data_IF_172020376808
#
_entry.id   IF_172020376808
#
_cell.length_a   1.000
_cell.length_b   1.000
_cell.length_c   1.000
_cell.angle_alpha   90.00
_cell.angle_beta   90.00
_cell.angle_gamma   90.00
#
_symmetry.space_group_name_H-M   'P 1'
#
loop_
_entity.id
_entity.type
_entity.pdbx_description
1 polymer ?
#
# COMPACT_ATOMS: atom_id res chain seq x y z
N UNK A 1 32.18 21.56 -19.60
CA UNK A 1 31.48 22.26 -19.20
C UNK A 1 29.92 21.54 -18.97
N UNK A 2 29.43 20.95 -18.04
CA UNK A 2 27.81 20.08 -17.75
C UNK A 2 27.77 20.08 -16.29
N UNK A 3 27.24 20.63 -15.73
CA UNK A 3 26.86 20.41 -14.27
C UNK A 3 25.94 19.26 -14.25
N UNK A 4 26.14 18.42 -14.01
CA UNK A 4 25.04 17.28 -13.41
C UNK A 4 24.05 17.63 -12.41
N UNK A 5 23.22 18.13 -12.99
CA UNK A 5 22.00 18.74 -12.51
C UNK A 5 21.69 17.40 -11.51
N UNK A 6 22.18 17.76 -10.02
CA UNK A 6 21.58 17.08 -9.03
C UNK A 6 19.95 16.78 -9.12
N UNK A 7 19.35 15.53 -9.88
CA UNK A 7 18.04 15.52 -9.26
C UNK A 7 17.82 14.74 -8.02
N UNK A 8 17.00 16.15 -7.90
CA UNK A 8 16.43 15.80 -5.93
C UNK A 8 15.55 14.84 -5.91
N UNK A 9 16.20 13.85 -5.08
CA UNK A 9 15.37 12.07 -5.14
C UNK A 9 14.27 13.09 -4.23
N UNK A 10 13.20 13.47 -4.67
CA UNK A 10 12.09 13.47 -4.30
C UNK A 10 12.04 12.26 -3.30
N UNK A 11 12.16 11.96 -1.75
CA UNK A 11 11.52 11.16 -0.78
C UNK A 11 10.25 11.51 -1.42
N UNK A 12 9.60 10.38 -1.57
CA UNK A 12 8.00 10.23 -1.94
C UNK A 12 7.55 10.67 -0.44
N UNK A 13 7.11 11.37 -0.35
CA UNK A 13 6.25 12.22 1.24
C UNK A 13 5.48 11.09 1.49
N UNK A 14 5.77 10.32 2.92
CA UNK A 14 5.08 9.42 3.28
C UNK A 14 3.59 9.97 3.84
N UNK A 15 2.94 9.44 2.73
CA UNK A 15 1.10 10.11 3.15
C UNK A 15 0.40 9.41 3.88
N UNK A 16 0.15 9.02 4.99
CA UNK A 16 -0.33 9.06 6.48
C UNK A 16 -1.69 8.71 6.29
N UNK A 17 -2.53 9.34 5.89
CA UNK A 17 -3.94 9.47 4.99
C UNK A 17 -4.12 8.40 4.40
N UNK A 18 -3.30 8.15 3.33
CA UNK A 18 -3.76 7.24 2.56
C UNK A 18 -3.29 6.00 3.18
N UNK A 19 -2.54 5.16 3.90
CA UNK A 19 -2.46 3.89 5.05
C UNK A 19 -3.36 3.98 5.95
N UNK A 20 -4.03 5.23 6.32
CA UNK A 20 -5.44 5.18 7.14
C UNK A 20 -6.55 4.83 7.00
N UNK A 21 -6.64 4.95 4.84
CA UNK A 21 -7.79 4.78 4.23
C UNK A 21 -7.22 3.12 4.13
N UNK A 22 -6.70 2.51 3.81
CA UNK A 22 -6.06 1.36 3.81
C UNK A 22 -6.57 0.17 5.09
N UNK A 23 -6.14 1.05 6.73
CA UNK A 23 -6.24 0.40 7.53
C UNK A 23 -8.18 0.21 7.76
N UNK A 24 -8.61 1.31 7.31
CA UNK A 24 -10.25 1.29 7.55
C UNK A 24 -10.94 0.08 6.80
N UNK A 25 -10.18 0.17 5.38
CA UNK A 25 -10.63 -1.11 4.40
C UNK A 25 -10.42 -2.33 4.89
N UNK A 26 -9.50 -2.46 5.48
CA UNK A 26 -8.90 -4.08 6.08
C UNK A 26 -9.72 -4.21 7.64
N UNK A 27 -10.30 -2.93 8.24
CA UNK A 27 -10.82 -3.01 9.57
C UNK A 27 -12.10 -3.50 8.75
N UNK A 28 -13.27 -3.27 7.91
CA UNK A 28 -14.29 -3.37 7.44
C UNK A 28 -14.37 -4.78 6.52
N UNK A 29 -13.06 -5.13 6.19
CA UNK A 29 -13.14 -6.73 5.75
C UNK A 29 -13.27 -7.62 6.94
N UNK A 30 -12.09 -7.08 8.04
CA UNK A 30 -12.21 -8.49 9.58
C UNK A 30 -13.48 -8.08 10.02
N UNK A 31 -14.36 -7.20 10.23
CA UNK A 31 -15.72 -7.21 10.82
C UNK A 31 -16.77 -7.52 10.03
N UNK A 32 -16.60 -8.05 8.91
CA UNK A 32 -17.19 -8.63 7.73
C UNK A 32 -17.22 -10.07 7.80
N UNK A 33 -15.87 -10.82 8.45
CA UNK A 33 -15.24 -11.79 8.18
C UNK A 33 -15.23 -12.44 9.56
N UNK A 34 -15.77 -11.85 10.53
CA UNK A 34 -15.82 -12.17 12.00
C UNK A 34 -17.41 -12.16 12.43
N UNK A 35 -18.02 -12.21 11.40
CA UNK A 35 -19.48 -12.59 11.28
C UNK A 35 -20.09 -11.97 12.36
N UNK A 36 -19.60 -10.49 12.96
CA UNK A 36 -20.00 -9.47 14.31
C UNK A 36 -21.26 -9.41 14.07
N UNK A 37 -22.22 -9.94 14.62
CA UNK A 37 -23.75 -10.24 15.08
C UNK A 37 -24.00 -8.40 15.26
N UNK A 38 -23.76 -7.50 14.64
CA UNK A 38 -24.51 -6.33 15.54
C UNK A 38 -25.72 -5.97 15.93
N UNK A 39 -26.47 -5.62 16.79
CA UNK A 39 -27.82 -6.24 16.75
C UNK A 39 -28.98 -7.22 16.09
N UNK A 40 -28.32 -8.28 16.54
CA UNK A 40 -28.85 -9.92 15.70
C UNK A 40 -29.37 -9.71 14.51
N UNK A 41 -28.64 -9.20 13.61
CA UNK A 41 -29.09 -9.16 12.15
C UNK A 41 -27.69 -9.30 11.57
N UNK A 42 -27.48 -9.88 10.66
CA UNK A 42 -26.59 -9.97 9.37
C UNK A 42 -26.25 -9.20 8.67
N UNK A 43 -25.64 -7.39 9.41
CA UNK A 43 -25.44 -6.62 8.74
C UNK A 43 -24.87 -6.34 7.26
N UNK A 44 -23.65 -7.00 7.57
CA UNK A 44 -22.62 -6.98 6.74
C UNK A 44 -22.54 -7.90 5.60
N UNK A 45 -23.35 -7.67 3.92
CA UNK A 45 -23.36 -7.95 3.60
C UNK A 45 -22.37 -8.00 2.26
N UNK A 46 -21.73 -6.75 2.64
CA UNK A 46 -20.68 -6.24 1.47
C UNK A 46 -19.38 -6.32 1.92
N UNK A 47 -18.77 -7.37 2.57
CA UNK A 47 -17.11 -7.30 3.22
C UNK A 47 -16.06 -6.84 1.83
N UNK A 48 -16.82 -7.47 0.67
CA UNK A 48 -15.98 -7.22 -0.56
C UNK A 48 -15.69 -5.86 -1.35
N UNK A 49 -16.54 -5.18 -0.68
CA UNK A 49 -16.26 -3.25 -0.99
C UNK A 49 -14.66 -3.09 0.22
N UNK A 50 -14.64 -3.31 0.82
CA UNK A 50 -13.19 -3.52 1.87
C UNK A 50 -12.24 -4.00 0.83
N UNK A 51 -11.93 -5.05 0.38
CA UNK A 51 -11.21 -5.77 -0.54
C UNK A 51 -11.00 -5.22 -1.71
N UNK A 52 -11.73 -4.32 -2.18
CA UNK A 52 -11.83 -3.49 -3.54
C UNK A 52 -11.19 -2.58 -3.41
N UNK A 53 -12.03 -1.66 -2.23
CA UNK A 53 -10.68 -0.03 -1.89
C UNK A 53 -9.26 -0.72 -1.42
N UNK A 54 -9.24 -1.53 -0.50
CA UNK A 54 -8.07 -1.58 -0.22
C UNK A 54 -7.01 -2.02 -1.87
N UNK A 55 -7.31 -2.57 -2.72
CA UNK A 55 -6.48 -3.44 -3.14
C UNK A 55 -6.39 -1.92 -4.74
N UNK A 56 -7.42 -1.18 -4.74
CA UNK A 56 -7.54 0.33 -5.56
C UNK A 56 -6.30 0.98 -5.10
N UNK A 57 -6.27 1.73 -3.79
CA UNK A 57 -5.50 2.56 -2.95
C UNK A 57 -3.81 1.96 -3.16
N UNK A 58 -4.03 0.55 -3.31
CA UNK A 58 -2.98 -0.11 -2.86
C UNK A 58 -2.07 -0.08 -4.22
N UNK A 59 -2.94 -0.20 -5.21
CA UNK A 59 -2.34 0.02 -6.70
C UNK A 59 -1.94 1.21 -7.22
N UNK A 60 -2.83 2.26 -6.57
CA UNK A 60 -2.43 3.76 -6.90
C UNK A 60 -1.04 4.34 -6.56
N UNK A 61 -0.51 3.63 -4.68
CA UNK A 61 0.73 3.46 -4.10
C UNK A 61 1.78 2.94 -4.97
N UNK A 62 1.71 2.16 -5.74
CA UNK A 62 2.61 0.78 -5.98
C UNK A 62 2.65 1.92 -7.90
N UNK A 63 2.00 2.14 -8.35
CA UNK A 63 1.91 2.92 -9.42
C UNK A 63 2.96 4.17 -9.29
N UNK A 64 2.48 5.28 -7.88
CA UNK A 64 3.09 6.04 -7.75
C UNK A 64 4.55 5.76 -7.84
N UNK A 65 4.90 4.47 -6.60
CA UNK A 65 6.19 3.88 -6.48
C UNK A 65 7.19 4.37 -8.32
N UNK A 66 6.46 3.31 -8.58
CA UNK A 66 6.91 3.09 -10.28
C UNK A 66 7.43 4.08 -10.98
N UNK A 67 6.60 5.35 -10.95
CA UNK A 67 6.75 6.38 -11.52
C UNK A 67 7.44 7.07 -11.30
N UNK A 68 7.45 7.32 -10.15
CA UNK A 68 8.42 8.02 -9.16
C UNK A 68 10.33 7.52 -9.58
N UNK A 69 10.09 6.28 -9.20
CA UNK A 69 11.65 5.70 -9.81
C UNK A 69 12.08 5.69 -11.05
N UNK A 70 11.29 5.41 -12.12
CA UNK A 70 11.00 5.67 -13.30
C UNK A 70 11.59 6.99 -13.67
N UNK A 71 11.05 8.27 -13.10
CA UNK A 71 11.22 9.51 -13.07
C UNK A 71 12.84 10.05 -12.36
N UNK A 72 13.12 9.29 -11.44
CA UNK A 72 14.29 9.83 -11.04
C UNK A 72 15.82 9.29 -11.59
N UNK A 73 15.71 7.42 -12.08
CA UNK A 73 16.47 7.01 -12.36
C UNK A 73 16.47 6.29 -13.79
N UNK A 74 15.63 6.94 -14.82
CA UNK A 74 14.96 6.72 -16.07
C UNK A 74 15.24 5.27 -16.64
N UNK A 75 15.11 3.82 -14.94
CA UNK A 75 15.00 2.97 -15.04
C UNK A 75 14.60 2.21 -14.13
N UNK A 76 13.75 1.10 -14.19
CA UNK A 76 12.70 0.45 -12.84
C UNK A 76 13.38 -1.01 -12.97
N UNK A 77 13.65 -1.11 -11.69
CA UNK A 77 13.87 -2.73 -11.27
C UNK A 77 13.01 -3.44 -10.42
N UNK A 78 12.65 -4.46 -11.03
CA UNK A 78 11.39 -5.29 -10.20
C UNK A 78 11.66 -6.02 -9.42
N UNK A 79 13.15 -6.68 -8.83
CA UNK A 79 13.88 -6.99 -7.82
C UNK A 79 14.40 -6.15 -6.78
N UNK A 80 14.57 -4.71 -7.46
CA UNK A 80 15.07 -3.99 -6.45
C UNK A 80 13.33 -3.42 -6.05
N UNK A 81 12.42 -3.15 -6.06
CA UNK A 81 10.93 -3.09 -5.97
C UNK A 81 10.67 -4.13 -4.94
N UNK A 82 10.50 -5.44 -4.83
CA UNK A 82 10.57 -6.79 -3.68
C UNK A 82 11.47 -6.82 -3.23
N UNK A 83 12.56 -6.31 -3.10
CA UNK A 83 13.24 -6.71 -2.27
C UNK A 83 13.13 -5.83 -0.90
N UNK A 84 13.05 -4.34 -1.28
CA UNK A 84 12.76 -3.44 -0.54
C UNK A 84 10.96 -3.71 0.28
N UNK A 85 10.59 -4.46 -0.06
CA UNK A 85 9.17 -4.40 0.01
C UNK A 85 9.26 -5.57 0.88
N UNK A 86 10.16 -6.78 0.57
CA UNK A 86 10.33 -8.20 1.49
C UNK A 86 11.05 -7.83 2.66
N UNK A 87 11.67 -6.99 2.50
CA UNK A 87 12.47 -6.34 4.24
C UNK A 87 11.74 -6.10 5.19
N UNK A 88 10.85 -5.29 4.56
CA UNK A 88 9.28 -4.56 5.46
C UNK A 88 8.30 -5.40 5.62
N UNK A 89 8.03 -6.56 5.44
CA UNK A 89 7.38 -7.54 5.33
C UNK A 89 7.20 -8.43 6.07
N UNK A 90 9.03 -9.00 5.74
CA UNK A 90 9.62 -10.34 6.24
C UNK A 90 9.92 -10.47 7.93
N UNK A 91 10.32 -9.25 8.57
CA UNK A 91 10.22 -9.24 9.71
C UNK A 91 9.18 -9.68 10.53
N UNK A 92 8.14 -9.11 10.38
CA UNK A 92 6.73 -9.71 10.50
C UNK A 92 6.49 -11.32 10.66
N UNK A 93 7.17 -11.74 9.51
CA UNK A 93 6.77 -12.95 9.25
C UNK A 93 7.38 -14.04 10.30
N UNK A 94 9.01 -13.38 10.79
CA UNK A 94 10.02 -14.14 11.82
C UNK A 94 9.91 -14.39 12.89
N UNK A 95 8.98 -13.25 13.08
CA UNK A 95 8.96 -12.81 14.61
C UNK A 95 8.21 -13.72 15.28
N UNK A 96 6.93 -14.44 15.00
CA UNK A 96 6.23 -15.28 15.82
C UNK A 96 7.13 -16.98 15.59
#
# INVERSE_FOLDING_TARGET
>A
MKRVNQVNSSKLSYRAEIDGLRAIAVISVILYHSQMVLFGRDWFKGGFIGVDIFFVISGYLITRIILSELQAKGSFSFLNFYERRARRILPMLFVV
#
